data_IF_351359004335
#
_entry.id   IF_351359004335
#
_cell.length_a   1.000
_cell.length_b   1.000
_cell.length_c   1.000
_cell.angle_alpha   90.00
_cell.angle_beta   90.00
_cell.angle_gamma   90.00
#
_symmetry.space_group_name_H-M   'P 1'
#
loop_
_entity.id
_entity.type
_entity.pdbx_description
1 polymer ?
#
# COMPACT_ATOMS: atom_id res chain seq x y z
N UNK A 1 -20.20 29.64 26.97
CA UNK A 1 -20.62 29.32 26.04
C UNK A 1 -21.72 29.13 25.15
N UNK A 2 -21.53 30.08 23.89
CA UNK A 2 -22.90 30.17 23.11
C UNK A 2 -22.89 28.86 22.13
N UNK A 3 -24.18 28.12 22.45
CA UNK A 3 -24.76 27.41 21.51
C UNK A 3 -24.83 28.03 20.20
N UNK A 4 -23.64 27.75 19.75
CA UNK A 4 -24.24 28.54 17.80
C UNK A 4 -24.17 27.69 16.96
N UNK A 5 -25.64 27.08 16.65
CA UNK A 5 -25.92 26.58 15.85
C UNK A 5 -25.36 26.38 14.03
N UNK A 6 -24.26 26.63 13.52
CA UNK A 6 -24.08 26.69 12.06
C UNK A 6 -24.69 25.75 11.10
N UNK A 7 -26.10 26.01 10.76
CA UNK A 7 -26.68 25.23 9.65
C UNK A 7 -25.75 24.63 8.34
N UNK A 8 -25.12 26.15 7.93
CA UNK A 8 -24.17 25.68 6.52
C UNK A 8 -22.90 25.03 7.00
N UNK A 9 -22.52 24.71 8.47
CA UNK A 9 -21.65 24.23 8.64
C UNK A 9 -21.54 22.68 9.10
N UNK A 10 -22.72 22.65 9.95
CA UNK A 10 -23.25 21.37 9.81
C UNK A 10 -23.92 20.59 8.51
N UNK A 11 -24.29 21.11 7.75
CA UNK A 11 -24.60 20.59 6.18
C UNK A 11 -22.99 20.28 5.26
N UNK A 12 -22.14 20.69 5.51
CA UNK A 12 -20.73 20.51 5.08
C UNK A 12 -20.44 19.16 5.71
N UNK A 13 -20.65 19.40 7.15
CA UNK A 13 -19.94 17.90 8.11
C UNK A 13 -20.43 16.93 7.45
N UNK A 14 -21.70 16.83 7.27
CA UNK A 14 -22.91 15.44 6.35
C UNK A 14 -22.95 15.67 5.40
N UNK A 15 -22.22 16.31 4.30
CA UNK A 15 -21.97 15.93 2.99
C UNK A 15 -20.76 15.68 2.98
N UNK A 16 -19.98 15.57 3.56
CA UNK A 16 -18.55 15.18 3.73
C UNK A 16 -18.24 13.64 4.07
N UNK A 17 -18.93 13.59 5.42
CA UNK A 17 -19.14 12.23 6.07
C UNK A 17 -20.01 11.46 5.57
N UNK A 18 -20.91 11.47 4.54
CA UNK A 18 -22.02 10.70 3.66
C UNK A 18 -20.90 10.12 2.38
N UNK A 19 -20.43 11.26 1.87
CA UNK A 19 -19.76 10.75 0.65
C UNK A 19 -18.53 9.84 1.60
N UNK A 20 -17.79 10.23 2.22
CA UNK A 20 -16.88 9.16 3.34
C UNK A 20 -16.99 7.64 3.40
N UNK A 21 -18.75 8.02 4.19
CA UNK A 21 -18.88 7.10 4.44
C UNK A 21 -19.39 5.71 3.25
N UNK A 22 -19.66 6.14 2.09
CA UNK A 22 -20.33 5.74 0.93
C UNK A 22 -18.79 5.65 0.11
N UNK A 23 -17.75 6.05 0.31
CA UNK A 23 -16.72 5.63 -0.06
C UNK A 23 -15.93 4.14 0.64
N UNK A 24 -15.86 4.32 2.13
CA UNK A 24 -16.01 3.48 3.00
C UNK A 24 -16.81 1.94 3.22
N UNK A 25 -17.55 2.30 2.62
CA UNK A 25 -19.09 1.14 2.49
C UNK A 25 -18.62 0.31 1.43
N UNK A 26 -17.94 1.23 0.35
CA UNK A 26 -17.40 -0.16 -0.85
C UNK A 26 -16.58 -0.36 -0.75
N UNK A 27 -15.28 -0.04 0.30
CA UNK A 27 -13.95 -1.07 0.19
C UNK A 27 -14.23 -2.33 1.16
N UNK A 28 -15.45 -1.59 2.56
CA UNK A 28 -15.71 -3.06 3.14
C UNK A 28 -16.39 -3.69 2.53
N UNK A 29 -17.31 -3.60 1.16
CA UNK A 29 -18.41 -4.65 0.60
C UNK A 29 -17.22 -5.35 -0.04
N UNK A 30 -16.82 -4.62 -1.01
CA UNK A 30 -15.12 -5.31 -1.45
C UNK A 30 -14.68 -6.58 -0.97
N UNK A 31 -14.32 -6.08 0.61
CA UNK A 31 -13.66 -6.96 0.93
C UNK A 31 -14.32 -8.04 1.57
N UNK A 32 -15.14 -7.25 2.05
CA UNK A 32 -16.23 -8.64 2.58
C UNK A 32 -16.99 -9.81 1.74
N UNK A 33 -17.33 -8.56 0.45
CA UNK A 33 -17.47 -9.59 -0.61
C UNK A 33 -16.50 -10.58 -1.62
N UNK A 34 -15.58 -9.73 -1.42
CA UNK A 34 -14.27 -10.97 -1.52
C UNK A 34 -14.21 -12.29 -0.88
N UNK A 35 -14.57 -11.80 0.34
CA UNK A 35 -14.87 -13.44 1.27
C UNK A 35 -15.59 -14.35 0.98
N UNK A 36 -16.89 -13.54 0.78
CA UNK A 36 -17.86 -14.47 0.41
C UNK A 36 -17.43 -15.21 -1.08
N UNK A 37 -17.31 -14.44 -1.78
CA UNK A 37 -16.72 -15.08 -2.99
C UNK A 37 -15.59 -16.49 -2.47
N UNK A 38 -14.73 -16.21 -2.02
CA UNK A 38 -13.61 -17.31 -1.54
C UNK A 38 -14.34 -18.15 -0.96
N UNK A 39 -15.14 -18.17 -0.20
CA UNK A 39 -15.27 -19.19 0.34
C UNK A 39 -15.97 -19.82 -0.42
N UNK A 40 -17.39 -19.11 -1.16
CA UNK A 40 -18.14 -20.19 -2.46
C UNK A 40 -17.87 -21.07 -3.39
N UNK A 41 -16.90 -20.25 -3.91
CA UNK A 41 -15.69 -21.03 -5.15
C UNK A 41 -14.62 -21.91 -4.48
N UNK A 42 -13.77 -21.63 -3.65
CA UNK A 42 -12.85 -22.09 -3.18
C UNK A 42 -13.14 -22.97 -1.87
N UNK A 43 -14.07 -22.87 -1.00
CA UNK A 43 -14.77 -23.49 0.42
C UNK A 43 -13.70 -23.27 1.23
N UNK A 44 -13.86 -23.45 2.69
CA UNK A 44 -13.66 -23.27 3.75
C UNK A 44 -12.23 -22.95 3.91
N UNK A 45 -11.24 -24.21 3.34
CA UNK A 45 -9.81 -24.05 3.23
C UNK A 45 -8.97 -22.44 2.69
N UNK A 46 -9.83 -22.66 1.51
CA UNK A 46 -8.96 -21.42 0.78
C UNK A 46 -9.19 -19.77 1.59
N UNK A 47 -10.72 -19.52 2.08
CA UNK A 47 -11.10 -18.81 3.48
C UNK A 47 -9.85 -18.93 4.30
N UNK A 48 -9.73 -19.82 4.98
CA UNK A 48 -8.36 -19.93 6.39
C UNK A 48 -6.92 -19.34 5.43
N UNK A 49 -6.88 -19.74 4.33
CA UNK A 49 -5.34 -19.78 3.94
C UNK A 49 -5.52 -17.67 3.59
N UNK A 50 -6.84 -16.99 3.45
CA UNK A 50 -7.13 -15.92 2.77
C UNK A 50 -6.47 -15.41 4.37
N UNK A 51 -7.37 -15.59 5.69
CA UNK A 51 -7.18 -15.29 7.18
C UNK A 51 -5.70 -15.46 7.43
N UNK A 52 -4.60 -16.07 6.98
CA UNK A 52 -3.60 -15.81 7.37
C UNK A 52 -2.85 -15.29 6.71
N UNK A 53 -2.96 -14.63 5.32
CA UNK A 53 -2.60 -13.58 4.34
C UNK A 53 -2.99 -12.26 4.53
N UNK A 54 -4.05 -11.81 5.20
CA UNK A 54 -4.48 -11.13 6.13
C UNK A 54 -3.82 -11.13 7.49
N UNK A 55 -3.52 -11.62 8.17
CA UNK A 55 -2.94 -11.64 9.45
C UNK A 55 -1.11 -11.27 9.25
N UNK A 56 -0.51 -11.84 8.07
CA UNK A 56 1.08 -11.56 7.88
C UNK A 56 0.76 -10.02 6.98
N UNK A 57 -0.25 -9.95 6.44
CA UNK A 57 -0.06 -8.07 5.69
C UNK A 57 -0.36 -7.22 6.96
N UNK A 58 -1.41 -7.44 8.19
CA UNK A 58 -1.75 -6.46 8.64
C UNK A 58 -0.19 -6.35 9.55
N UNK A 59 0.55 -7.44 9.91
CA UNK A 59 1.68 -7.45 11.06
C UNK A 59 3.07 -5.98 10.06
N UNK A 60 3.00 -6.67 9.01
CA UNK A 60 3.55 -5.72 8.02
C UNK A 60 3.81 -4.74 7.49
N UNK A 61 2.32 -3.94 7.15
CA UNK A 61 1.77 -3.06 6.99
C UNK A 61 1.46 -2.13 7.86
N UNK A 62 1.17 -2.10 9.40
CA UNK A 62 1.74 -1.62 10.40
C UNK A 62 2.87 -1.03 10.83
N UNK A 63 4.13 -1.39 10.40
CA UNK A 63 5.27 -0.48 10.14
C UNK A 63 4.89 0.77 8.94
N UNK A 64 4.26 0.72 7.94
CA UNK A 64 4.14 1.54 7.00
C UNK A 64 2.73 2.53 7.78
N UNK A 65 1.68 1.98 8.52
CA UNK A 65 0.77 2.38 9.04
C UNK A 65 1.73 3.89 10.40
N UNK A 66 2.29 3.25 11.07
CA UNK A 66 2.98 4.07 12.45
C UNK A 66 4.04 5.04 11.51
N UNK A 67 4.46 5.10 10.39
CA UNK A 67 5.37 5.93 9.67
C UNK A 67 4.57 7.20 9.23
N UNK A 68 3.22 6.49 8.46
CA UNK A 68 2.37 7.43 8.05
C UNK A 68 1.60 8.31 8.85
N UNK A 69 1.14 7.52 10.32
CA UNK A 69 0.69 8.52 11.50
C UNK A 69 1.55 9.78 11.87
N UNK A 70 2.73 10.11 11.69
CA UNK A 70 3.99 10.55 11.79
C UNK A 70 3.59 11.45 10.89
N UNK A 71 3.50 11.12 9.69
CA UNK A 71 3.23 12.39 8.47
C UNK A 71 2.15 12.86 7.83
N UNK A 72 1.14 12.39 8.16
CA UNK A 72 -0.70 12.88 7.39
C UNK A 72 -0.87 14.38 8.41
N UNK A 73 -0.40 14.23 9.61
CA UNK A 73 -1.17 15.81 10.19
C UNK A 73 0.06 17.08 9.47
N UNK A 74 1.26 16.43 8.94
CA UNK A 74 1.84 17.66 8.57
C UNK A 74 1.76 17.85 6.74
N UNK A 75 1.09 16.61 6.38
CA UNK A 75 -0.07 17.05 4.84
C UNK A 75 -1.08 17.99 5.30
N UNK A 76 -1.78 17.98 6.10
CA UNK A 76 -3.01 18.61 6.33
C UNK A 76 -2.75 20.09 6.86
N UNK A 77 -1.60 20.12 7.66
CA UNK A 77 -1.17 20.99 8.18
C UNK A 77 -0.94 22.05 6.64
N UNK A 78 -0.03 21.39 5.87
CA UNK A 78 0.62 22.45 5.23
C UNK A 78 -0.29 22.86 4.16
N UNK A 79 -1.58 21.86 3.92
CA UNK A 79 -2.65 22.33 3.06
C UNK A 79 -3.27 23.64 3.72
N UNK A 80 -3.88 23.36 4.99
CA UNK A 80 -4.18 24.52 5.45
C UNK A 80 -3.67 25.80 5.55
N UNK A 81 -2.33 25.93 5.66
CA UNK A 81 -1.45 27.30 5.48
C UNK A 81 -1.11 27.70 4.60
N UNK A 82 -1.75 27.29 3.04
CA UNK A 82 -1.49 27.37 1.74
C UNK A 82 0.05 27.21 0.87
N UNK A 83 0.80 26.47 1.73
CA UNK A 83 2.17 25.94 1.34
C UNK A 83 1.78 24.75 0.86
N UNK A 84 1.75 24.41 -0.48
CA UNK A 84 1.36 23.82 -1.51
C UNK A 84 2.35 22.83 -1.78
N UNK A 85 3.71 23.96 -2.50
CA UNK A 85 5.18 23.23 -2.97
C UNK A 85 5.38 22.43 -1.67
N UNK A 86 5.00 22.74 -0.34
CA UNK A 86 5.78 22.04 1.01
C UNK A 86 5.09 20.46 1.30
N UNK A 87 3.39 20.76 0.65
CA UNK A 87 2.36 19.53 1.25
C UNK A 87 2.79 18.55 -0.57
N UNK A 88 2.97 18.80 -1.49
CA UNK A 88 3.21 18.09 -2.47
C UNK A 88 4.89 17.42 -2.39
N UNK A 89 5.94 17.94 -1.85
CA UNK A 89 6.70 17.32 -1.63
C UNK A 89 6.95 16.30 -0.61
N UNK A 90 6.11 16.82 0.52
CA UNK A 90 5.60 15.84 1.34
C UNK A 90 5.14 14.42 0.91
N UNK A 91 4.08 14.76 0.53
CA UNK A 91 3.40 13.75 -0.47
C UNK A 91 4.29 12.48 -1.32
N UNK A 92 4.93 13.33 -1.63
CA UNK A 92 6.15 12.33 -2.68
C UNK A 92 7.18 11.68 -2.20
N UNK A 93 7.57 12.06 -0.88
CA UNK A 93 8.60 11.77 -0.28
C UNK A 93 7.77 10.72 0.79
N UNK A 94 6.78 10.73 1.68
CA UNK A 94 5.91 10.19 2.37
C UNK A 94 5.73 8.48 1.59
N UNK A 95 5.33 8.90 0.12
CA UNK A 95 5.17 7.58 -0.55
C UNK A 95 5.83 6.87 -0.94
N UNK A 96 6.93 7.29 -1.04
CA UNK A 96 8.39 6.81 -1.76
C UNK A 96 9.02 5.98 -0.67
N UNK A 97 9.22 6.62 0.41
CA UNK A 97 9.35 5.83 2.23
C UNK A 97 8.27 5.02 2.26
N UNK A 98 7.33 5.44 2.18
CA UNK A 98 6.09 4.40 2.73
C UNK A 98 6.86 2.48 2.01
N UNK A 99 6.61 2.89 0.33
CA UNK A 99 6.83 1.98 -0.13
C UNK A 99 8.48 1.30 -0.07
N UNK A 100 9.42 1.84 0.29
CA UNK A 100 11.08 1.72 0.75
C UNK A 100 10.60 0.57 2.20
N UNK A 101 10.12 1.02 3.47
CA UNK A 101 9.43 0.29 4.16
C UNK A 101 9.18 -1.09 4.16
N UNK A 102 8.44 -1.20 3.77
CA UNK A 102 7.42 -1.93 2.82
C UNK A 102 8.03 -2.98 2.04
N UNK A 103 8.98 -2.43 1.35
CA UNK A 103 9.55 -3.39 0.16
C UNK A 103 10.94 -4.09 1.01
N UNK A 104 11.19 -3.44 2.59
CA UNK A 104 12.68 -4.18 3.10
C UNK A 104 11.97 -5.06 3.97
N UNK A 105 10.58 -5.44 4.06
CA UNK A 105 10.00 -6.16 5.07
C UNK A 105 9.20 -7.60 4.40
N UNK A 106 8.73 -6.57 2.78
CA UNK A 106 7.94 -7.27 2.01
C UNK A 106 9.02 -9.00 1.24
N UNK A 107 9.78 -8.25 0.37
CA UNK A 107 11.07 -9.11 -0.32
C UNK A 107 11.71 -10.20 0.36
N UNK A 108 12.22 -9.72 1.67
CA UNK A 108 13.01 -10.90 2.45
C UNK A 108 12.00 -11.55 2.59
N UNK A 109 10.25 -11.34 3.17
CA UNK A 109 9.64 -12.16 3.91
C UNK A 109 8.84 -13.15 2.20
N UNK A 110 8.64 -12.61 1.65
CA UNK A 110 8.71 -13.64 -0.07
C UNK A 110 9.80 -14.57 -0.75
N UNK A 111 11.20 -13.73 -0.61
CA UNK A 111 11.84 -14.76 -0.42
C UNK A 111 11.33 -16.23 0.33
N UNK A 112 11.32 -16.50 1.61
CA UNK A 112 11.18 -17.39 2.74
C UNK A 112 9.99 -17.51 3.07
N UNK A 113 8.98 -17.36 2.47
CA UNK A 113 7.08 -17.52 2.96
C UNK A 113 6.92 -18.61 3.43
N UNK A 114 7.07 -19.74 2.57
CA UNK A 114 7.24 -21.03 3.09
C UNK A 114 7.83 -21.72 4.12
N UNK A 115 8.99 -21.36 4.14
CA UNK A 115 9.90 -21.36 5.56
C UNK A 115 9.19 -20.97 6.46
N UNK A 116 8.87 -19.42 6.74
CA UNK A 116 8.00 -18.63 7.56
C UNK A 116 6.60 -18.88 8.16
N UNK A 117 5.97 -19.33 7.26
CA UNK A 117 4.66 -20.30 7.32
C UNK A 117 4.49 -21.46 8.21
N UNK A 118 6.06 -22.60 7.57
CA UNK A 118 6.06 -23.63 8.26
C UNK A 118 6.42 -23.47 9.96
N UNK A 119 7.16 -22.32 10.44
CA UNK A 119 7.27 -22.43 11.43
C UNK A 119 6.44 -21.98 12.38
N UNK A 120 5.46 -21.19 11.90
CA UNK A 120 4.39 -20.34 12.40
C UNK A 120 2.93 -21.57 12.88
N UNK A 121 2.64 -22.26 11.43
CA UNK A 121 1.49 -22.78 11.43
C UNK A 121 2.04 -24.40 11.42
N UNK A 122 0.94 -25.59 12.26
CA UNK A 122 1.31 -26.80 12.35
C UNK A 122 1.09 -27.10 10.99
N UNK A 123 0.37 -26.77 10.06
CA UNK A 123 -0.60 -26.77 8.66
C UNK A 123 -0.56 -25.95 7.65
N UNK A 124 -0.07 -25.87 6.63
CA UNK A 124 -0.26 -24.58 5.80
C UNK A 124 -1.26 -24.93 5.13
N UNK A 125 -2.48 -24.00 4.66
CA UNK A 125 -3.51 -24.73 3.85
C UNK A 125 -3.04 -23.91 2.38
N UNK A 126 -3.55 -24.75 1.42
CA UNK A 126 -3.47 -24.66 -0.21
C UNK A 126 -3.82 -23.43 -0.15
N UNK A 127 -2.88 -22.42 -1.40
CA UNK A 127 -3.10 -21.32 -1.50
C UNK A 127 -2.32 -20.29 -0.57
N UNK A 128 -1.91 -20.37 0.60
CA UNK A 128 -1.78 -19.59 1.67
C UNK A 128 -0.94 -18.89 0.97
N UNK A 129 0.56 -19.69 0.52
CA UNK A 129 1.71 -19.02 -0.05
C UNK A 129 1.82 -17.89 -1.41
N UNK A 130 0.55 -18.00 -1.73
CA UNK A 130 0.14 -17.60 -2.59
C UNK A 130 -0.62 -16.04 -2.81
N UNK A 131 -1.31 -16.65 -1.42
CA UNK A 131 -2.24 -15.52 -1.12
C UNK A 131 -1.49 -14.19 -0.23
N UNK A 132 -0.32 -15.09 0.64
CA UNK A 132 0.54 -13.82 1.18
C UNK A 132 1.31 -12.78 0.22
N UNK A 133 1.82 -13.61 -0.79
CA UNK A 133 2.85 -13.18 -1.69
C UNK A 133 2.04 -12.01 -2.45
N UNK A 134 0.63 -11.98 -3.01
CA UNK A 134 0.09 -11.50 -3.43
C UNK A 134 -0.74 -10.09 -2.99
N UNK A 135 -0.95 -10.53 -1.98
CA UNK A 135 -1.54 -9.35 -0.37
C UNK A 135 -0.52 -8.68 0.04
N UNK A 136 0.59 -9.15 0.28
CA UNK A 136 1.79 -8.14 0.07
C UNK A 136 2.24 -6.80 -1.11
N UNK A 137 1.85 -7.50 -2.31
CA UNK A 137 1.94 -7.21 -3.40
C UNK A 137 1.12 -6.04 -3.63
N UNK A 138 -0.45 -5.98 -3.14
CA UNK A 138 -1.42 -5.01 -3.07
C UNK A 138 -1.21 -4.55 -2.21
N UNK A 139 -1.15 -4.25 -0.91
CA UNK A 139 -0.31 -3.53 0.23
C UNK A 139 1.03 -2.52 -0.29
N UNK A 140 2.19 -3.12 -1.45
CA UNK A 140 2.77 -1.94 -1.93
C UNK A 140 2.48 -1.15 -2.72
N UNK A 141 1.63 -1.33 -3.28
CA UNK A 141 1.07 -0.31 -4.03
C UNK A 141 -0.12 0.68 -3.09
N UNK A 142 -0.40 -0.09 -2.22
CA UNK A 142 -1.04 0.98 -1.30
C UNK A 142 -0.48 2.04 -0.68
N UNK A 143 1.09 1.93 -0.46
CA UNK A 143 1.63 2.87 -0.55
C UNK A 143 1.99 4.36 -0.85
N UNK A 144 1.55 3.90 -2.38
CA UNK A 144 1.79 5.40 -2.96
C UNK A 144 0.04 6.34 -2.47
N UNK A 145 -1.30 5.55 -2.52
CA UNK A 145 -1.90 6.14 -2.74
C UNK A 145 -2.30 6.73 -1.45
N UNK A 146 -1.61 6.24 0.14
CA UNK A 146 -2.07 6.90 1.29
C UNK A 146 -1.85 8.32 1.81
N UNK A 147 -0.71 8.49 1.14
CA UNK A 147 -0.48 9.91 1.40
C UNK A 147 -0.86 11.04 0.43
N UNK A 148 -1.60 10.55 -0.99
CA UNK A 148 -2.06 11.18 -1.50
C UNK A 148 -3.69 11.46 -1.20
N UNK A 149 -4.61 10.59 -0.48
CA UNK A 149 -5.84 9.87 -0.03
C UNK A 149 -5.55 11.33 0.79
N UNK A 150 -4.61 11.83 1.94
CA UNK A 150 -4.56 12.45 3.22
C UNK A 150 -4.56 14.23 2.32
N UNK A 151 -3.94 14.13 1.17
CA UNK A 151 -3.68 15.02 0.64
C UNK A 151 -5.37 15.53 -0.12
N UNK A 152 -6.37 14.49 -0.45
CA UNK A 152 -7.19 15.01 -1.06
C UNK A 152 -8.15 14.97 0.36
N UNK A 153 -8.60 14.39 1.53
CA UNK A 153 -8.84 14.70 2.69
C UNK A 153 -9.30 16.28 3.49
N UNK A 154 -7.82 16.44 3.20
CA UNK A 154 -7.38 17.81 3.47
C UNK A 154 -8.17 19.17 2.54
N UNK A 155 -7.91 18.83 1.36
CA UNK A 155 -9.26 19.65 0.49
C UNK A 155 -11.17 19.68 0.85
N UNK A 156 -10.97 18.60 1.43
CA UNK A 156 -12.53 18.71 1.80
C UNK A 156 -13.72 18.08 0.78
N UNK A 157 -13.21 18.66 -0.05
CA UNK A 157 -14.62 18.12 -1.49
C UNK A 157 -14.27 17.04 -2.10
N UNK A 158 -14.59 16.02 -1.58
CA UNK A 158 -14.31 14.49 -1.89
C UNK A 158 -15.21 13.75 -2.83
N UNK A 159 -16.20 14.53 -3.17
CA UNK A 159 -17.32 13.99 -3.72
C UNK A 159 -16.76 13.21 -4.60
N UNK A 160 -16.19 13.69 -5.95
CA UNK A 160 -15.90 12.40 -7.20
C UNK A 160 -15.09 11.83 -7.18
N UNK A 161 -14.15 12.13 -6.00
CA UNK A 161 -12.94 10.49 -5.52
C UNK A 161 -13.89 9.65 -4.68
N UNK A 162 -14.97 9.78 -3.76
CA UNK A 162 -15.07 8.97 -3.31
C UNK A 162 -16.15 7.95 -4.45
N UNK A 163 -16.96 8.80 -5.47
CA UNK A 163 -17.75 7.85 -6.32
C UNK A 163 -16.36 6.90 -7.41
N UNK A 164 -15.77 7.72 -7.54
CA UNK A 164 -14.70 7.03 -8.16
C UNK A 164 -14.23 5.76 -7.62
N UNK A 165 -13.71 6.01 -6.45
CA UNK A 165 -13.61 4.77 -5.76
C UNK A 165 -14.82 3.51 -5.40
N UNK A 166 -15.40 4.29 -5.25
CA UNK A 166 -16.73 3.22 -5.17
C UNK A 166 -16.73 2.30 -6.53
N UNK A 167 -16.68 3.07 -7.22
CA UNK A 167 -17.52 2.87 -8.57
C UNK A 167 -16.44 1.67 -9.17
N UNK A 168 -14.93 2.06 -8.70
CA UNK A 168 -13.56 0.72 -9.25
C UNK A 168 -14.11 -0.16 -8.20
N UNK A 169 -13.94 -0.10 -7.09
CA UNK A 169 -14.39 -1.36 -6.18
C UNK A 169 -15.72 -2.08 -6.67
N UNK A 170 -16.85 -1.56 -6.43
CA UNK A 170 -18.12 -2.05 -7.20
C UNK A 170 -17.87 -3.49 -8.56
N UNK A 171 -17.17 -2.63 -9.41
CA UNK A 171 -16.20 -3.40 -10.78
C UNK A 171 -15.58 -4.27 -10.45
N UNK A 172 -14.46 -4.20 -9.62
CA UNK A 172 -13.39 -5.07 -9.19
C UNK A 172 -14.21 -6.42 -8.50
N UNK A 173 -15.38 -6.00 -7.80
CA UNK A 173 -15.98 -7.20 -7.05
C UNK A 173 -17.15 -8.24 -8.07
N UNK A 174 -17.15 -7.58 -8.95
CA UNK A 174 -18.19 -8.00 -10.12
C UNK A 174 -17.23 -8.71 -11.06
N UNK A 175 -16.21 -7.96 -11.86
CA UNK A 175 -15.34 -8.81 -12.21
C UNK A 175 -14.46 -10.19 -11.84
N UNK A 176 -14.08 -9.91 -10.01
CA UNK A 176 -13.78 -11.43 -9.42
C UNK A 176 -14.79 -12.01 -9.29
N UNK A 177 -16.04 -12.18 -8.93
CA UNK A 177 -17.21 -12.41 -9.43
C UNK A 177 -17.34 -13.46 -10.57
N UNK A 178 -17.44 -12.73 -11.75
CA UNK A 178 -17.43 -13.21 -13.25
C UNK A 178 -16.05 -14.60 -13.48
N UNK A 179 -14.71 -13.82 -13.08
CA UNK A 179 -13.77 -14.74 -13.57
C UNK A 179 -13.69 -16.00 -12.66
N UNK A 180 -14.45 -16.00 -11.37
CA UNK A 180 -14.61 -17.37 -10.60
C UNK A 180 -15.81 -18.10 -11.19
N UNK A 181 -16.67 -17.72 -11.54
CA UNK A 181 -17.74 -18.27 -12.36
C UNK A 181 -17.48 -19.09 -13.24
N UNK A 182 -15.93 -18.13 -14.19
CA UNK A 182 -15.58 -18.89 -15.22
C UNK A 182 -14.77 -19.81 -15.27
N UNK A 183 -14.34 -20.53 -13.61
CA UNK A 183 -13.88 -21.36 -13.41
C UNK A 183 -12.16 -21.13 -13.30
N UNK A 184 -11.59 -19.49 -13.25
CA UNK A 184 -10.26 -19.15 -12.90
C UNK A 184 -10.13 -19.28 -11.51
N UNK A 185 -8.59 -19.62 -11.52
CA UNK A 185 -7.76 -20.19 -10.11
C UNK A 185 -8.31 -19.05 -9.14
N UNK A 186 -8.62 -19.50 -7.94
CA UNK A 186 -8.57 -18.13 -6.83
C UNK A 186 -8.10 -17.10 -6.72
N UNK A 187 -6.84 -17.55 -7.14
CA UNK A 187 -5.53 -16.35 -6.96
C UNK A 187 -6.09 -15.20 -7.95
N UNK A 188 -6.63 -15.46 -8.90
CA UNK A 188 -7.23 -14.20 -9.99
C UNK A 188 -8.03 -12.99 -8.96
N UNK A 189 -8.90 -13.02 -7.99
CA UNK A 189 -8.90 -12.42 -7.07
C UNK A 189 -8.16 -11.53 -6.53
N UNK A 190 -7.27 -11.96 -6.17
CA UNK A 190 -5.83 -11.49 -5.51
C UNK A 190 -5.28 -10.13 -6.90
N UNK A 191 -4.99 -11.09 -7.57
CA UNK A 191 -4.56 -10.22 -9.03
C UNK A 191 -5.38 -9.30 -9.21
N UNK A 192 -7.06 -9.80 -9.60
CA UNK A 192 -7.33 -8.13 -9.70
C UNK A 192 -7.67 -6.67 -8.93
N UNK A 193 -7.56 -7.45 -7.36
CA UNK A 193 -7.28 -6.34 -6.33
C UNK A 193 -6.26 -5.59 -7.12
N UNK A 194 -5.17 -6.06 -6.86
CA UNK A 194 -4.01 -5.57 -7.22
C UNK A 194 -3.92 -4.56 -8.77
N UNK A 195 -4.53 -4.64 -9.58
CA UNK A 195 -4.68 -4.33 -11.20
C UNK A 195 -5.67 -3.41 -10.50
N UNK A 196 -6.89 -3.37 -9.62
CA UNK A 196 -8.07 -1.94 -9.62
C UNK A 196 -7.03 -1.24 -8.90
N UNK A 197 -6.38 -2.06 -8.16
CA UNK A 197 -5.41 -0.60 -6.69
C UNK A 197 -4.50 0.21 -7.62
N UNK A 198 -4.02 -0.51 -8.92
CA UNK A 198 -3.31 0.59 -9.51
C UNK A 198 -3.89 1.50 -10.44
N UNK A 199 -5.71 0.69 -11.31
CA UNK A 199 -6.08 2.17 -11.70
C UNK A 199 -6.73 2.99 -10.31
N UNK A 200 -7.55 2.74 -9.05
CA UNK A 200 -7.74 3.64 -8.59
C UNK A 200 -6.55 4.62 -8.31
N UNK A 201 -5.19 4.24 -8.05
CA UNK A 201 -3.72 5.23 -8.24
C UNK A 201 -4.18 6.14 -9.34
N UNK A 202 -4.02 5.93 -10.81
CA UNK A 202 -4.25 6.60 -11.82
C UNK A 202 -5.17 7.60 -11.22
N UNK A 203 -6.69 7.10 -11.16
CA UNK A 203 -7.82 7.96 -10.72
C UNK A 203 -7.21 9.56 -9.55
N UNK A 204 -6.66 8.21 -8.75
CA UNK A 204 -6.22 9.70 -7.51
C UNK A 204 -5.29 10.73 -8.29
N UNK A 205 -4.88 10.74 -8.66
CA UNK A 205 -3.31 10.94 -9.77
C UNK A 205 -3.82 12.32 -10.53
N UNK A 206 -5.04 11.79 -11.47
CA UNK A 206 -5.70 12.66 -12.03
C UNK A 206 -7.07 13.34 -11.50
N UNK A 207 -7.53 13.14 -10.36
CA UNK A 207 -7.84 13.95 -9.10
C UNK A 207 -7.28 15.11 -8.55
N UNK A 208 -6.05 14.65 -7.95
CA UNK A 208 -5.05 15.56 -7.54
C UNK A 208 -4.87 16.48 -7.97
N UNK A 209 -4.26 16.06 -9.67
CA UNK A 209 -4.47 17.12 -10.92
C UNK A 209 -5.27 18.39 -10.68
N UNK A 210 -6.39 17.76 -11.14
CA UNK A 210 -7.62 18.64 -11.10
C UNK A 210 -7.83 19.70 -9.93
N UNK A 211 -7.73 19.66 -8.75
CA UNK A 211 -8.29 19.83 -7.60
C UNK A 211 -6.88 20.82 -6.98
N UNK A 212 -5.99 20.40 -6.92
CA UNK A 212 -4.79 21.07 -6.24
C UNK A 212 -3.32 21.22 -6.95
N UNK A 213 -4.05 20.97 -8.77
CA UNK A 213 -2.30 21.14 -9.24
C UNK A 213 -1.54 20.54 -9.03
N UNK A 214 -1.27 19.38 -8.36
CA UNK A 214 -0.51 18.48 -8.27
C UNK A 214 0.25 17.86 -9.17
N UNK A 215 2.07 17.76 -9.11
CA UNK A 215 2.97 18.14 -10.09
C UNK A 215 2.77 16.14 -10.23
N UNK A 216 1.93 15.68 -11.02
CA UNK A 216 2.16 13.97 -11.69
C UNK A 216 3.03 13.74 -11.99
N UNK A 217 3.96 14.91 -12.68
CA UNK A 217 4.98 14.60 -13.34
C UNK A 217 6.44 13.96 -12.73
N UNK A 218 6.35 15.05 -11.45
CA UNK A 218 7.45 15.07 -10.24
C UNK A 218 7.14 13.86 -9.59
N UNK A 219 5.54 13.43 -9.28
CA UNK A 219 5.57 12.28 -8.86
C UNK A 219 5.72 10.76 -9.35
N UNK A 220 5.58 10.84 -10.45
CA UNK A 220 6.29 9.62 -11.13
C UNK A 220 7.52 9.38 -11.27
N UNK A 221 8.65 11.06 -11.62
CA UNK A 221 10.05 10.97 -12.14
C UNK A 221 10.54 10.72 -10.44
N UNK A 222 10.02 11.14 -9.38
CA UNK A 222 10.41 10.62 -8.16
C UNK A 222 10.42 9.99 -7.28
N UNK A 223 9.33 9.74 -7.92
CA UNK A 223 8.37 8.51 -6.51
C UNK A 223 8.58 7.26 -7.42
N UNK A 224 7.37 6.96 -8.08
CA UNK A 224 7.24 5.71 -9.15
C UNK A 224 8.41 5.22 -9.65
N UNK A 225 9.39 6.01 -10.35
CA UNK A 225 10.70 5.41 -11.23
C UNK A 225 11.58 4.94 -10.16
N UNK A 226 11.79 5.92 -9.00
CA UNK A 226 12.89 5.69 -8.10
C UNK A 226 12.36 4.40 -7.73
N UNK A 227 10.90 3.93 -7.21
CA UNK A 227 10.86 2.84 -6.42
C UNK A 227 11.03 1.27 -7.26
N UNK A 228 10.53 1.99 -8.51
CA UNK A 228 10.29 0.59 -9.53
C UNK A 228 11.76 -0.17 -9.86
N UNK A 229 12.72 1.39 -9.95
CA UNK A 229 14.07 0.75 -10.44
C UNK A 229 14.57 -0.16 -9.14
N UNK A 230 14.44 0.34 -7.72
CA UNK A 230 14.73 0.04 -6.43
C UNK A 230 13.95 -1.78 -6.60
N UNK A 231 13.05 -1.53 -6.72
CA UNK A 231 12.22 -3.77 -6.86
C UNK A 231 12.67 -4.00 -7.70
N UNK A 232 12.47 -3.67 -8.75
CA UNK A 232 13.27 -4.61 -9.76
C UNK A 232 14.86 -4.53 -9.78
N UNK A 233 15.73 -3.99 -9.20
CA UNK A 233 16.96 -4.97 -8.70
C UNK A 233 17.20 -5.58 -7.35
N UNK A 234 16.22 -5.48 -6.78
CA UNK A 234 15.96 -6.27 -5.48
C UNK A 234 15.96 -7.76 -5.61
N UNK A 235 14.98 -7.58 -6.74
CA UNK A 235 14.02 -8.82 -6.86
C UNK A 235 15.26 -9.53 -8.27
N UNK A 236 15.39 -8.88 -8.55
CA UNK A 236 17.18 -9.39 -10.02
C UNK A 236 18.13 -10.36 -8.67
N UNK A 237 18.34 -9.07 -7.23
CA UNK A 237 19.73 -9.68 -6.55
C UNK A 237 18.56 -11.00 -5.86
N UNK A 238 17.42 -11.16 -5.83
CA UNK A 238 17.09 -12.15 -4.94
C UNK A 238 16.96 -13.53 -6.02
N UNK A 239 16.80 -13.44 -7.05
CA UNK A 239 16.71 -14.47 -8.00
C UNK A 239 18.13 -14.60 -8.49
N UNK A 240 19.00 -13.90 -8.50
CA UNK A 240 20.46 -14.89 -8.64
C UNK A 240 20.76 -15.37 -7.19
N UNK A 241 20.57 -14.92 -6.24
CA UNK A 241 20.91 -15.02 -4.90
C UNK A 241 20.69 -16.94 -4.85
N UNK A 242 21.97 -17.85 -4.56
CA UNK A 242 21.94 -19.16 -4.20
C UNK A 242 20.95 -19.52 -3.30
N UNK A 243 20.67 -20.47 -3.43
CA UNK A 243 19.95 -21.71 -1.87
C UNK A 243 18.15 -21.32 -1.90
N UNK A 244 17.52 -21.64 -2.36
CA UNK A 244 15.93 -21.72 -2.36
C UNK A 244 15.97 -22.54 -1.63
N UNK A 245 16.50 -23.60 -0.90
CA UNK A 245 16.29 -24.25 0.35
C UNK A 245 17.15 -24.16 1.76
N UNK A 246 16.37 -23.33 2.29
CA UNK A 246 16.56 -23.17 4.06
C UNK A 246 17.66 -24.43 4.69
N UNK A 247 18.59 -24.44 5.08
CA UNK A 247 19.42 -25.49 6.00
C UNK A 247 18.88 -25.09 7.10
N UNK A 248 18.00 -24.31 7.68
CA UNK A 248 18.16 -24.00 8.88
C UNK A 248 17.36 -22.39 9.15
N UNK A 249 17.24 -22.11 10.57
CA UNK A 249 16.82 -20.32 11.06
C UNK A 249 17.92 -19.63 10.63
N UNK A 250 19.75 -19.96 10.89
CA UNK A 250 20.53 -19.18 10.86
C UNK A 250 20.31 -18.82 9.30
N UNK A 251 20.17 -19.69 8.04
CA UNK A 251 20.43 -19.75 6.88
C UNK A 251 19.36 -18.65 6.82
N UNK A 252 18.45 -19.00 7.25
CA UNK A 252 17.49 -17.51 6.91
C UNK A 252 17.38 -16.74 6.93
N UNK A 253 18.39 -16.70 8.41
CA UNK A 253 18.61 -15.08 9.34
C UNK A 253 19.58 -14.35 8.29
N UNK A 254 20.25 -14.96 7.74
CA UNK A 254 21.57 -14.67 6.99
C UNK A 254 21.22 -13.74 5.76
N UNK A 255 20.41 -14.89 4.78
CA UNK A 255 19.60 -14.81 3.86
C UNK A 255 18.59 -13.33 3.56
N UNK A 256 17.76 -13.60 4.92
CA UNK A 256 17.11 -12.11 5.10
C UNK A 256 18.11 -10.83 4.94
N UNK A 257 18.85 -10.99 6.35
CA UNK A 257 19.52 -9.98 6.24
C UNK A 257 20.32 -9.25 5.33
N UNK A 258 21.04 -10.06 4.44
CA UNK A 258 21.90 -10.01 3.12
C UNK A 258 20.82 -8.98 1.98
N UNK A 259 19.39 -9.62 2.18
CA UNK A 259 18.28 -9.19 1.42
C UNK A 259 18.29 -7.97 1.77
N UNK A 260 18.09 -7.44 3.08
CA UNK A 260 17.77 -5.86 3.79
C UNK A 260 18.90 -5.48 3.24
N UNK A 261 20.36 -5.47 3.55
CA UNK A 261 21.48 -5.02 3.40
C UNK A 261 21.30 -4.39 2.19
N UNK A 262 20.93 -5.31 1.01
CA UNK A 262 21.08 -5.12 -0.73
C UNK A 262 20.23 -3.83 -0.96
N UNK A 263 18.79 -4.15 -0.41
CA UNK A 263 17.89 -3.04 -0.46
C UNK A 263 18.31 -1.74 0.29
N UNK A 264 18.92 -1.97 1.27
CA UNK A 264 18.91 -0.24 1.81
C UNK A 264 20.12 0.27 1.32
N UNK A 265 21.14 -0.42 0.58
CA UNK A 265 22.18 0.08 -0.31
C UNK A 265 21.53 0.23 -1.76
N UNK A 266 20.57 0.01 -1.85
CA UNK A 266 19.92 0.37 -3.37
C UNK A 266 18.89 1.22 -2.95
N UNK A 267 17.75 1.60 -2.06
CA UNK A 267 17.50 2.56 -1.36
C UNK A 267 18.18 3.73 -1.22
N UNK A 268 19.80 4.30 -0.92
CA UNK A 268 20.07 5.11 -0.68
C UNK A 268 20.71 5.64 -1.83
N UNK A 269 21.47 4.19 -2.82
CA UNK A 269 22.48 4.60 -4.08
C UNK A 269 20.66 5.05 -4.96
N UNK A 270 19.98 4.88 -5.24
CA UNK A 270 19.22 4.69 -6.18
C UNK A 270 17.92 5.45 -6.14
N UNK A 271 17.41 4.96 -4.85
CA UNK A 271 16.03 5.44 -4.56
C UNK A 271 15.77 6.70 -3.95
N UNK A 272 17.28 7.38 -3.16
CA UNK A 272 17.08 8.79 -3.03
C UNK A 272 17.63 9.62 -3.52
N UNK A 273 16.87 11.49 -4.01
CA UNK A 273 17.16 11.88 -4.61
C UNK A 273 18.78 12.62 -4.04
N UNK A 274 19.35 13.35 -4.15
CA UNK A 274 20.79 13.72 -4.02
C UNK A 274 20.58 14.76 -3.06
N UNK A 275 19.39 15.31 -2.65
CA UNK A 275 19.06 16.56 -1.05
C UNK A 275 18.62 15.63 -0.27
N UNK A 276 17.92 14.30 -0.35
CA UNK A 276 17.60 13.87 0.31
C UNK A 276 18.78 12.57 1.60
N UNK A 277 19.91 12.36 0.64
CA UNK A 277 20.78 11.70 0.69
C UNK A 277 21.47 12.61 2.03
N UNK A 278 21.93 13.65 0.69
CA UNK A 278 22.54 14.91 1.65
C UNK A 278 22.34 14.86 3.40
N UNK A 279 20.70 14.88 3.42
CA UNK A 279 20.18 15.38 4.87
C UNK A 279 19.99 13.78 5.52
N UNK A 280 19.98 13.10 5.25
CA UNK A 280 20.69 11.73 5.90
C UNK A 280 21.89 11.99 6.16
N UNK A 281 22.88 11.80 5.62
CA UNK A 281 24.36 11.88 5.69
C UNK A 281 24.64 13.00 6.55
N UNK A 282 23.30 14.00 6.81
CA UNK A 282 23.91 15.06 7.96
C UNK A 282 23.44 14.71 9.44
N UNK A 283 22.18 13.98 9.36
CA UNK A 283 21.64 13.78 10.43
C UNK A 283 22.72 12.70 11.21
N UNK A 284 22.80 11.51 10.01
CA UNK A 284 24.05 10.47 11.06
C UNK A 284 25.76 11.22 11.24
N UNK A 285 25.74 12.10 11.12
CA UNK A 285 27.35 13.06 11.45
C UNK A 285 27.32 14.01 12.38
N UNK A 286 25.44 14.48 12.47
CA UNK A 286 25.22 15.06 13.82
C UNK A 286 25.22 14.11 14.99
N UNK A 287 25.00 12.67 14.88
CA UNK A 287 24.57 11.75 16.16
C UNK A 287 25.55 10.87 16.35
N UNK A 288 27.09 11.11 15.29
CA UNK A 288 28.39 10.56 15.56
C UNK A 288 28.96 11.34 16.67
#
# INVERSE_FOLDING_TARGET
>A
FLWGFDRRLLSRMFAFSGWAFLGNGAIVLKDQGSNVLLNLFGGPAVNAARGIAMQVNAAVYSFVMNFMQASNPQITKNYASGNLEAMYSLIIRCSKFSFFIMLMILLPLCAGVDYVLRLWLVDVPAHTVNFVVLTLLYSLVECFLNPLITGMLAQGNIKSFEIGLASLYTVNFMASYVCLKLGMPVETVFVLNIVFKALVLVVLLIHSKLKFAFPVARFCKECLSFSLAVFLLSALFIYILPGKEYGGLVCFGVRTFAIMAFIGVAVILIGMTREERDYVVRILKERL
#
